data_IF_663552245141
#
_entry.id   IF_663552245141
#
_cell.length_a   1.000
_cell.length_b   1.000
_cell.length_c   1.000
_cell.angle_alpha   90.00
_cell.angle_beta   90.00
_cell.angle_gamma   90.00
#
_symmetry.space_group_name_H-M   'P 1'
#
loop_
_entity.id
_entity.type
_entity.pdbx_description
1 polymer ?
#
# COMPACT_ATOMS: atom_id res chain seq x y z
N UNK A 1 -45.41 10.98 -11.18
CA UNK A 1 -44.18 11.91 -11.66
C UNK A 1 -43.03 11.05 -11.20
N UNK A 2 -42.36 10.50 -11.96
CA UNK A 2 -40.69 9.94 -11.66
C UNK A 2 -39.73 10.77 -11.06
N UNK A 3 -39.21 10.32 -9.92
CA UNK A 3 -37.30 10.09 -10.44
C UNK A 3 -37.15 9.15 -9.89
N UNK A 4 -36.37 8.41 -10.61
CA UNK A 4 -35.59 6.92 -10.17
C UNK A 4 -34.17 7.84 -10.26
N UNK A 5 -33.69 7.62 -9.19
CA UNK A 5 -32.39 7.80 -9.91
C UNK A 5 -31.08 6.46 -9.89
N UNK A 6 -30.99 6.25 -11.07
CA UNK A 6 -30.01 5.78 -11.25
C UNK A 6 -28.81 5.65 -10.63
N UNK A 7 -28.52 5.00 -9.74
CA UNK A 7 -26.66 4.96 -8.81
C UNK A 7 -26.44 3.93 -9.93
N UNK A 8 -25.59 4.47 -11.23
CA UNK A 8 -24.60 4.32 -12.03
C UNK A 8 -23.77 3.44 -11.34
N UNK A 9 -23.42 2.02 -10.91
CA UNK A 9 -22.68 1.65 -10.54
C UNK A 9 -21.56 1.09 -11.57
N UNK A 10 -20.42 2.16 -11.10
CA UNK A 10 -19.00 1.68 -11.97
C UNK A 10 -19.27 -0.27 -11.81
N UNK A 11 -19.20 -0.99 -12.98
CA UNK A 11 -18.27 -2.23 -12.72
C UNK A 11 -16.83 -2.40 -12.36
N UNK A 12 -16.67 -1.66 -10.92
CA UNK A 12 -15.52 -1.83 -10.59
C UNK A 12 -15.67 -3.30 -9.98
N UNK A 13 -14.94 -4.68 -10.66
CA UNK A 13 -14.56 -5.77 -9.95
C UNK A 13 -14.43 -5.58 -8.56
N UNK A 14 -14.46 -5.06 -7.55
CA UNK A 14 -13.53 -4.75 -6.37
C UNK A 14 -13.40 -6.29 -5.69
N UNK A 15 -12.78 -6.94 -6.18
CA UNK A 15 -12.50 -8.63 -5.45
C UNK A 15 -11.78 -8.28 -4.03
N UNK A 16 -12.94 -8.92 -3.16
CA UNK A 16 -12.55 -8.75 -2.11
C UNK A 16 -11.17 -8.83 -1.37
N UNK A 17 -10.65 -8.58 -0.78
CA UNK A 17 -9.10 -8.62 -0.11
C UNK A 17 -9.09 -10.33 1.07
N UNK A 18 -8.04 -10.51 0.44
CA UNK A 18 -8.12 -12.35 1.52
C UNK A 18 -8.79 -13.18 0.56
N UNK A 19 -9.07 -13.08 -0.78
CA UNK A 19 -10.48 -13.78 -1.39
C UNK A 19 -9.86 -15.29 -1.98
N UNK A 20 -8.71 -15.45 -2.31
CA UNK A 20 -7.55 -16.25 -2.93
C UNK A 20 -7.02 -17.07 -1.47
N UNK A 21 -7.14 -18.29 -1.27
CA UNK A 21 -6.81 -19.23 -0.46
C UNK A 21 -5.55 -19.98 -1.58
N UNK A 22 -4.41 -19.61 -0.50
CA UNK A 22 -2.89 -20.64 -1.52
C UNK A 22 -2.62 -21.19 -0.22
N UNK A 23 -2.98 -21.49 0.56
CA UNK A 23 -2.49 -23.11 1.52
C UNK A 23 -0.79 -22.17 2.17
N UNK A 24 0.31 -23.50 2.07
CA UNK A 24 1.12 -23.25 2.53
C UNK A 24 2.40 -22.91 1.10
N UNK A 25 2.86 -22.20 1.24
CA UNK A 25 3.62 -21.49 -0.04
C UNK A 25 4.79 -21.30 0.35
N UNK A 26 5.75 -21.98 -0.11
CA UNK A 26 7.19 -21.99 -0.11
C UNK A 26 8.13 -20.36 -0.58
N UNK A 27 7.68 -20.03 -1.43
CA UNK A 27 8.11 -18.44 -2.25
C UNK A 27 7.09 -17.85 -2.88
N UNK A 28 7.18 -16.84 -2.96
CA UNK A 28 6.25 -15.96 -3.72
C UNK A 28 7.07 -14.50 -4.66
N UNK A 29 6.67 -14.57 -6.18
CA UNK A 29 7.17 -14.05 -7.09
C UNK A 29 6.37 -13.48 -7.83
N UNK A 30 6.16 -11.84 -7.75
CA UNK A 30 5.29 -11.43 -8.06
C UNK A 30 5.97 -10.40 -9.40
N UNK A 31 5.39 -9.59 -10.59
CA UNK A 31 6.10 -8.91 -11.46
C UNK A 31 4.73 -8.22 -11.98
N UNK A 32 5.12 -6.80 -12.30
CA UNK A 32 4.24 -5.90 -12.97
C UNK A 32 2.80 -6.07 -12.44
N UNK A 33 1.87 -5.84 -12.89
CA UNK A 33 0.57 -5.92 -12.66
C UNK A 33 0.19 -7.38 -11.63
N UNK A 34 0.67 -8.19 -12.03
CA UNK A 34 1.06 -9.31 -10.87
C UNK A 34 0.47 -8.86 -9.14
N UNK A 35 1.21 -7.99 -8.94
CA UNK A 35 2.15 -7.21 -7.95
C UNK A 35 -0.03 -6.64 -6.99
N UNK A 36 -0.56 -6.48 -7.69
CA UNK A 36 -1.76 -5.93 -7.00
C UNK A 36 -2.79 -7.36 -6.74
N UNK A 37 -2.50 -8.30 -7.33
CA UNK A 37 -2.88 -9.57 -6.27
C UNK A 37 -2.49 -9.59 -5.48
N UNK A 38 -1.48 -9.25 -4.51
CA UNK A 38 -1.08 -9.27 -3.03
C UNK A 38 -2.33 -9.40 -2.24
N UNK A 39 -2.58 -8.41 -2.43
CA UNK A 39 -3.91 -8.35 -0.71
C UNK A 39 -4.94 -8.85 -1.45
N UNK A 40 -5.16 -9.97 -2.36
CA UNK A 40 -6.14 -10.56 -2.51
C UNK A 40 -5.52 -12.00 -2.26
N UNK A 41 -4.42 -12.65 -1.97
CA UNK A 41 -4.44 -13.46 -1.05
C UNK A 41 -4.49 -13.96 0.17
N UNK A 42 -4.98 -14.53 0.50
CA UNK A 42 -5.18 -15.29 2.21
C UNK A 42 -4.39 -16.05 2.52
N UNK A 43 -3.06 -15.98 2.99
CA UNK A 43 -2.05 -16.89 3.69
C UNK A 43 -2.18 -17.27 5.05
N UNK A 44 -2.20 -18.93 4.63
CA UNK A 44 -2.28 -19.66 6.35
C UNK A 44 -1.21 -18.68 7.33
N UNK A 45 -1.98 -18.46 8.44
CA UNK A 45 -1.39 -18.24 9.82
C UNK A 45 -0.38 -18.80 9.73
N UNK A 46 0.20 -20.20 9.73
CA UNK A 46 1.37 -20.33 9.86
C UNK A 46 2.32 -20.63 9.12
N UNK A 47 1.99 -20.53 7.62
CA UNK A 47 2.78 -20.28 7.24
C UNK A 47 4.43 -19.32 7.14
N UNK A 48 5.73 -20.12 7.08
CA UNK A 48 6.28 -19.45 7.09
C UNK A 48 7.09 -19.31 5.77
N UNK A 49 7.37 -18.54 4.94
CA UNK A 49 7.90 -18.33 3.60
C UNK A 49 9.02 -17.65 3.56
N UNK A 50 10.51 -18.39 3.00
CA UNK A 50 11.52 -18.43 2.32
C UNK A 50 11.45 -17.00 2.07
N UNK A 51 10.51 -16.61 0.81
CA UNK A 51 10.60 -15.26 -0.05
C UNK A 51 9.54 -15.22 -0.43
N UNK A 52 10.15 -13.69 -0.61
CA UNK A 52 8.98 -12.97 -1.39
C UNK A 52 9.24 -11.79 -2.17
N UNK A 53 9.17 -11.90 -3.47
CA UNK A 53 9.76 -11.15 -4.59
C UNK A 53 8.89 -10.21 -5.54
N UNK A 54 8.90 -8.69 -4.91
CA UNK A 54 7.88 -8.06 -5.25
C UNK A 54 9.07 -7.13 -6.75
N UNK A 55 8.31 -7.07 -7.98
CA UNK A 55 9.28 -5.95 -8.82
C UNK A 55 7.74 -5.24 -10.00
N UNK A 56 8.02 -4.63 -10.07
CA UNK A 56 7.49 -3.42 -10.83
C UNK A 56 8.14 -2.93 -11.35
N UNK A 57 8.05 -2.52 -13.37
CA UNK A 57 8.94 -1.66 -13.88
C UNK A 57 8.22 -0.26 -13.95
N UNK A 58 7.14 -0.38 -13.96
CA UNK A 58 6.44 1.03 -13.91
C UNK A 58 5.16 1.19 -13.21
N UNK A 59 5.18 2.86 -12.66
CA UNK A 59 4.27 3.00 -11.75
C UNK A 59 2.94 2.37 -11.76
N UNK A 60 2.69 2.74 -12.96
CA UNK A 60 1.28 2.05 -12.58
C UNK A 60 0.66 0.71 -12.72
N UNK A 61 1.89 -0.28 -12.31
CA UNK A 61 1.52 -1.49 -11.83
C UNK A 61 1.33 -1.71 -10.26
N UNK A 62 1.40 -0.40 -9.25
CA UNK A 62 0.97 -0.77 -8.18
C UNK A 62 -0.27 0.69 -7.54
N UNK A 63 -0.45 0.91 -8.46
CA UNK A 63 -1.51 2.23 -8.54
C UNK A 63 -2.39 2.27 -7.22
N UNK A 64 -2.92 1.33 -7.80
CA UNK A 64 -4.03 0.26 -6.34
C UNK A 64 -3.59 0.19 -4.94
N UNK A 65 -2.05 -0.12 -4.89
CA UNK A 65 -2.27 -0.63 -3.89
C UNK A 65 -0.90 1.08 -2.52
N UNK A 66 -1.14 1.91 -3.56
CA UNK A 66 -0.30 2.99 -3.11
C UNK A 66 -1.38 3.65 -2.25
N UNK A 67 -2.76 3.66 -2.99
CA UNK A 67 -4.26 4.12 -2.29
C UNK A 67 -4.16 3.61 -0.74
N UNK A 68 -3.69 2.71 -0.61
CA UNK A 68 -3.99 1.94 0.61
C UNK A 68 -3.78 2.09 1.46
N UNK A 69 -4.16 1.48 2.53
CA UNK A 69 -3.77 2.29 4.21
C UNK A 69 -2.13 1.80 4.47
N UNK A 70 -1.53 2.06 5.40
CA UNK A 70 -0.23 1.81 5.60
C UNK A 70 -0.42 0.55 6.69
N UNK A 71 0.38 -0.82 6.50
CA UNK A 71 0.35 -1.68 7.21
C UNK A 71 -1.01 -2.80 6.40
N UNK A 72 -1.86 -2.24 5.93
CA UNK A 72 -3.08 -2.90 5.64
C UNK A 72 -2.89 -4.37 4.86
N UNK A 73 -1.79 -4.17 4.17
CA UNK A 73 -1.35 -5.62 3.01
C UNK A 73 -0.81 -6.69 4.21
N UNK A 74 -1.26 -7.79 4.53
CA UNK A 74 -0.83 -8.77 5.47
C UNK A 74 0.19 -9.89 4.55
N UNK A 75 1.36 -10.36 4.84
CA UNK A 75 2.15 -10.80 4.00
C UNK A 75 2.41 -12.12 4.98
N UNK A 76 1.69 -12.40 6.34
CA UNK A 76 2.22 -13.12 7.24
C UNK A 76 3.94 -13.47 7.86
N UNK A 77 4.60 -14.68 7.58
CA UNK A 77 5.98 -14.31 8.08
C UNK A 77 6.59 -15.04 7.29
N UNK A 78 7.74 -14.11 6.36
CA UNK A 78 8.62 -14.21 5.81
C UNK A 78 10.10 -13.82 6.13
N UNK A 79 11.12 -14.74 5.56
CA UNK A 79 12.66 -14.78 6.17
C UNK A 79 12.88 -13.64 5.15
N UNK A 80 13.10 -13.56 4.06
CA UNK A 80 13.05 -12.73 2.50
C UNK A 80 12.34 -11.69 1.74
N UNK A 81 12.37 -10.58 2.47
CA UNK A 81 11.72 -9.19 1.74
C UNK A 81 12.34 -8.80 0.61
N UNK A 82 12.32 -9.00 -0.88
CA UNK A 82 12.73 -8.89 -2.12
C UNK A 82 11.88 -7.10 -2.66
N UNK A 83 12.07 -6.15 -3.04
CA UNK A 83 11.26 -5.00 -3.36
C UNK A 83 12.14 -4.60 -4.41
N UNK A 84 11.91 -4.72 -5.45
CA UNK A 84 12.01 -3.62 -7.01
C UNK A 84 11.66 -2.87 -7.69
N UNK A 85 12.18 -2.05 -7.95
CA UNK A 85 11.66 -0.97 -8.56
C UNK A 85 10.46 0.02 -7.96
N UNK A 86 9.42 -0.10 -8.78
CA UNK A 86 8.22 0.84 -7.85
C UNK A 86 7.52 0.54 -6.48
N UNK A 87 8.17 -0.90 -6.87
CA UNK A 87 7.28 -1.25 -5.21
C UNK A 87 8.07 -1.21 -4.20
N UNK A 88 9.45 -0.36 -3.99
CA UNK A 88 9.69 0.20 -2.44
C UNK A 88 8.36 1.62 -2.31
N UNK A 89 7.80 1.79 -2.92
CA UNK A 89 6.47 2.36 -2.72
C UNK A 89 5.92 1.98 -1.70
N UNK A 90 5.59 0.61 -2.09
CA UNK A 90 4.58 0.00 -1.35
C UNK A 90 5.37 -0.73 0.12
N UNK A 91 6.57 -0.44 0.57
CA UNK A 91 7.09 -0.83 1.20
C UNK A 91 6.26 -0.42 2.76
N UNK A 92 5.85 0.55 2.64
CA UNK A 92 4.83 1.34 4.44
C UNK A 92 3.57 0.78 4.35
N UNK A 93 2.75 -0.49 3.36
CA UNK A 93 1.79 -0.52 3.29
C UNK A 93 1.84 -2.21 3.48
N UNK A 94 3.02 -2.68 3.70
CA UNK A 94 3.42 -3.89 3.97
C UNK A 94 3.37 -3.98 5.61
N UNK A 95 2.34 -5.59 5.94
CA UNK A 95 2.51 -5.39 7.31
C UNK A 95 2.90 -7.23 7.41
N UNK A 96 4.12 -7.61 7.98
CA UNK A 96 4.60 -9.03 8.37
C UNK A 96 3.65 -9.29 9.86
N UNK A 97 3.44 -10.58 10.14
CA UNK A 97 3.30 -11.46 11.45
C UNK A 97 4.26 -10.24 12.08
N UNK A 98 3.68 -10.50 13.70
CA UNK A 98 4.44 -9.78 14.57
C UNK A 98 5.89 -10.40 15.31
N UNK A 99 5.12 -11.67 15.22
CA UNK A 99 6.75 -12.84 15.72
C UNK A 99 7.50 -12.85 14.46
N UNK A 100 7.45 -11.97 13.38
CA UNK A 100 8.37 -12.09 12.39
C UNK A 100 10.10 -12.13 12.75
N UNK A 101 10.63 -12.90 12.19
CA UNK A 101 12.36 -12.33 12.33
C UNK A 101 12.78 -12.15 10.99
N UNK A 102 12.57 -11.05 10.20
CA UNK A 102 12.88 -10.90 8.54
C UNK A 102 15.13 -11.03 9.21
N UNK A 103 15.42 -12.06 8.13
CA UNK A 103 16.54 -12.40 7.92
C UNK A 103 17.37 -11.29 6.51
N UNK A 104 16.55 -11.18 5.71
CA UNK A 104 17.05 -10.63 4.39
C UNK A 104 15.73 -8.95 4.30
N UNK A 105 15.82 -8.02 4.33
CA UNK A 105 15.40 -7.05 3.33
C UNK A 105 16.51 -6.69 2.31
N UNK A 106 16.24 -7.16 1.03
CA UNK A 106 16.59 -6.17 -0.60
C UNK A 106 16.13 -4.87 -1.26
N UNK A 107 16.31 -4.12 -1.29
CA UNK A 107 15.36 -3.02 -1.44
C UNK A 107 16.49 -2.34 -2.79
N UNK A 108 15.70 -2.89 -4.54
CA UNK A 108 16.48 -2.37 -5.49
C UNK A 108 16.12 -1.52 -6.63
N UNK A 109 16.46 -0.23 -6.25
CA UNK A 109 15.96 0.71 -7.55
C UNK A 109 16.71 1.40 -8.26
N UNK A 110 16.39 0.97 -9.74
CA UNK A 110 17.26 1.41 -10.91
C UNK A 110 17.66 2.75 -10.93
N UNK A 111 16.01 3.53 -10.76
CA UNK A 111 15.88 5.12 -11.08
C UNK A 111 15.59 6.12 -9.90
N UNK A 112 16.10 7.10 -9.30
CA UNK A 112 15.56 7.60 -8.28
C UNK A 112 13.99 8.27 -8.22
N UNK A 113 13.37 8.14 -9.12
CA UNK A 113 11.77 8.29 -9.60
C UNK A 113 10.90 6.59 -8.59
N UNK A 114 11.67 6.04 -8.22
CA UNK A 114 11.34 4.65 -7.52
C UNK A 114 11.14 5.10 -6.10
N UNK A 115 12.21 6.25 -5.65
CA UNK A 115 12.08 6.26 -4.25
C UNK A 115 11.09 7.53 -4.25
N UNK A 116 11.01 8.22 -4.93
CA UNK A 116 10.36 9.86 -4.68
C UNK A 116 9.02 8.95 -3.66
N UNK A 117 8.50 8.48 -3.83
CA UNK A 117 7.11 8.08 -3.55
C UNK A 117 6.98 7.79 -1.59
N UNK A 118 7.76 6.75 -0.91
CA UNK A 118 8.25 6.73 -0.03
C UNK A 118 8.27 7.88 1.06
N UNK A 119 8.45 9.12 0.64
CA UNK A 119 8.64 10.28 1.64
C UNK A 119 7.82 11.66 1.76
N UNK A 120 6.61 11.33 1.12
CA UNK A 120 5.44 11.86 1.18
C UNK A 120 4.80 11.41 1.93
N UNK A 121 4.67 12.15 3.45
CA UNK A 121 3.97 12.10 4.57
C UNK A 121 3.65 13.94 4.25
N UNK A 122 2.01 13.83 4.31
CA UNK A 122 1.55 15.22 4.39
C UNK A 122 1.90 15.40 5.71
N UNK A 123 2.58 16.18 6.34
CA UNK A 123 2.71 17.17 7.72
C UNK A 123 1.31 18.30 7.08
N UNK A 124 0.39 17.37 7.89
CA UNK A 124 -0.88 18.31 8.32
C UNK A 124 -0.28 18.73 9.86
N UNK A 125 -0.04 19.62 9.49
CA UNK A 125 0.59 20.59 11.09
C UNK A 125 1.09 21.97 10.70
N UNK A 126 1.65 22.29 9.55
CA UNK A 126 1.14 23.71 9.23
C UNK A 126 0.30 25.09 8.80
N UNK A 127 -0.88 24.35 9.49
CA UNK A 127 -1.78 25.34 8.93
C UNK A 127 -2.80 25.14 10.34
N UNK A 128 -1.96 25.65 11.78
CA UNK A 128 -2.80 26.58 12.32
C UNK A 128 -3.85 27.72 12.17
N UNK A 129 -4.80 27.55 12.92
CA UNK A 129 -6.05 28.53 12.72
C UNK A 129 -5.48 29.78 12.29
N UNK A 130 -5.93 30.35 11.75
CA UNK A 130 -5.48 31.95 11.22
C UNK A 130 -6.37 32.84 12.44
N UNK A 131 -5.79 33.19 13.56
CA UNK A 131 -6.08 34.07 14.57
C UNK A 131 -6.80 35.39 14.07
N UNK A 132 -8.00 35.66 13.90
CA UNK A 132 -8.94 36.62 13.67
C UNK A 132 -8.43 37.55 14.78
N UNK A 133 -7.57 38.46 14.33
CA UNK A 133 -7.03 39.36 14.36
C UNK A 133 -8.22 40.59 14.74
N UNK A 134 -9.16 40.85 15.67
CA UNK A 134 -10.68 41.68 15.86
C UNK A 134 -10.05 43.34 15.75
N UNK A 135 -10.50 44.00 14.91
CA UNK A 135 -10.13 45.56 14.60
C UNK A 135 -10.65 45.99 15.92
N UNK A 136 -9.03 46.53 16.88
CA UNK A 136 -9.32 47.10 17.99
C UNK A 136 -9.88 48.64 18.06
N UNK A 137 -11.35 48.61 18.16
CA UNK A 137 -12.17 50.13 18.09
C UNK A 137 -11.56 50.45 19.65
N UNK A 138 -10.75 51.67 19.81
CA UNK A 138 -10.36 52.99 20.03
C UNK A 138 -9.73 53.60 19.34
N UNK A 139 -10.57 54.48 18.72
CA UNK A 139 -10.05 55.93 18.40
C UNK A 139 -11.41 57.00 17.84
N UNK A 140 -10.98 57.62 18.83
CA UNK A 140 -12.52 58.63 18.95
C UNK A 140 -13.89 58.71 19.83
#
# INVERSE_FOLDING_TARGET
>A
MSKKNRKTGSLRQVTRNNSIWIGKVKSLNFRDYTVEILPKLKLHGENVMEEIVLDACRPEHITELLEMENSSIWIGKVESLNLKNYTLGILPKLRLHDENVLEKLDLYGYNPQHIVRINKKRNIKDEGPAKLRKPNANIA
#
